data_IF_670888747153
#
_entry.id   IF_670888747153
#
_cell.length_a   1.000
_cell.length_b   1.000
_cell.length_c   1.000
_cell.angle_alpha   90.00
_cell.angle_beta   90.00
_cell.angle_gamma   90.00
#
_symmetry.space_group_name_H-M   'P 1'
#
loop_
_entity.id
_entity.type
_entity.pdbx_description
1 polymer ?
#
# COMPACT_ATOMS: atom_id res chain seq x y z
N UNK A 1 -19.62 2.50 -28.12
CA UNK A 1 -18.10 3.76 -28.06
C UNK A 1 -18.38 4.57 -26.84
N UNK A 2 -18.94 5.10 -26.63
CA UNK A 2 -19.07 6.09 -25.58
C UNK A 2 -18.53 5.49 -23.99
N UNK A 3 -19.45 4.28 -24.33
CA UNK A 3 -18.83 3.57 -22.97
C UNK A 3 -17.51 2.84 -22.95
N UNK A 4 -17.48 2.93 -23.34
CA UNK A 4 -15.31 2.37 -24.05
C UNK A 4 -14.84 3.79 -23.61
N UNK A 5 -14.80 4.71 -23.77
CA UNK A 5 -14.52 5.93 -23.67
C UNK A 5 -14.03 5.89 -22.24
N UNK A 6 -15.33 5.99 -21.72
CA UNK A 6 -15.59 6.51 -20.50
C UNK A 6 -15.16 4.93 -19.26
N UNK A 7 -14.99 4.01 -19.43
CA UNK A 7 -14.26 3.31 -18.50
C UNK A 7 -12.86 3.31 -19.02
N UNK A 8 -12.25 3.89 -19.77
CA UNK A 8 -10.66 3.62 -20.13
C UNK A 8 -10.37 4.93 -19.10
N UNK A 9 -11.56 6.01 -19.01
CA UNK A 9 -11.13 7.46 -18.47
C UNK A 9 -10.99 7.07 -16.83
N UNK A 10 -11.88 5.95 -16.51
CA UNK A 10 -12.06 5.42 -15.16
C UNK A 10 -10.58 4.78 -15.02
N UNK A 11 -10.56 3.95 -15.57
CA UNK A 11 -9.22 2.86 -15.31
C UNK A 11 -8.14 3.90 -14.88
N UNK A 12 -8.27 5.20 -16.29
CA UNK A 12 -6.74 5.44 -15.43
C UNK A 12 -6.73 6.65 -14.79
N UNK A 13 -8.33 6.55 -14.35
CA UNK A 13 -8.01 7.65 -13.29
C UNK A 13 -7.76 6.99 -11.75
N UNK A 14 -8.27 5.45 -11.87
CA UNK A 14 -7.98 4.61 -10.42
C UNK A 14 -6.65 4.16 -10.67
N UNK A 15 -5.78 4.26 -11.91
CA UNK A 15 -4.68 3.75 -11.58
C UNK A 15 -3.65 4.72 -11.08
N UNK A 16 -4.06 6.12 -11.61
CA UNK A 16 -3.56 7.32 -10.93
C UNK A 16 -3.67 7.37 -10.11
N UNK A 17 -4.65 7.05 -8.86
CA UNK A 17 -5.03 6.92 -7.68
C UNK A 17 -4.29 6.08 -6.59
N UNK A 18 -4.44 4.55 -7.40
CA UNK A 18 -3.77 3.76 -6.32
C UNK A 18 -1.95 3.94 -6.71
N UNK A 19 -1.28 4.61 -7.93
CA UNK A 19 -0.04 4.69 -7.92
C UNK A 19 0.21 5.82 -6.62
N UNK A 20 -0.72 7.03 -6.50
CA UNK A 20 -0.49 7.94 -5.24
C UNK A 20 -0.41 7.30 -4.23
N UNK A 21 -1.41 6.67 -4.34
CA UNK A 21 -1.61 6.20 -2.76
C UNK A 21 -0.32 5.08 -2.43
N UNK A 22 -0.34 4.64 -3.25
CA UNK A 22 1.04 3.38 -2.91
C UNK A 22 2.34 4.31 -3.14
N UNK A 23 2.63 5.41 -3.32
CA UNK A 23 3.77 6.34 -3.00
C UNK A 23 3.85 6.74 -1.70
N UNK A 24 2.45 7.23 -1.10
CA UNK A 24 2.04 7.77 -0.07
C UNK A 24 2.38 6.67 1.30
N UNK A 25 2.13 5.69 0.34
CA UNK A 25 2.59 4.71 1.84
C UNK A 25 4.25 4.19 1.96
N UNK A 26 4.61 4.20 0.67
CA UNK A 26 6.36 3.89 0.66
C UNK A 26 6.86 5.54 1.46
N UNK A 27 6.50 6.52 1.34
CA UNK A 27 6.31 7.88 1.99
C UNK A 27 6.13 7.43 3.49
N UNK A 28 5.27 7.17 4.07
CA UNK A 28 4.60 6.45 5.26
C UNK A 28 5.90 6.02 6.27
N UNK A 29 5.97 4.92 5.24
CA UNK A 29 6.90 3.60 5.78
C UNK A 29 8.28 4.16 5.56
N UNK A 30 8.48 5.12 4.99
CA UNK A 30 10.02 5.81 5.68
C UNK A 30 9.87 6.60 6.72
N UNK A 31 8.73 7.36 6.60
CA UNK A 31 8.35 7.78 8.03
C UNK A 31 9.01 6.94 9.14
N UNK A 32 8.01 6.01 9.32
CA UNK A 32 8.36 4.93 10.30
C UNK A 32 9.77 4.25 10.10
N UNK A 33 10.44 4.12 9.21
CA UNK A 33 11.26 3.27 9.47
C UNK A 33 12.34 4.30 10.08
N UNK A 34 12.56 5.62 9.99
CA UNK A 34 13.20 6.56 10.49
C UNK A 34 13.22 7.12 11.82
N UNK A 35 11.73 6.93 12.31
CA UNK A 35 11.15 6.81 13.64
C UNK A 35 11.66 5.91 14.91
N UNK A 36 11.16 4.66 13.80
CA UNK A 36 11.71 3.25 14.37
C UNK A 36 13.37 3.07 14.92
N UNK A 37 14.00 3.41 13.70
CA UNK A 37 15.30 3.47 13.90
C UNK A 37 15.96 4.17 15.05
N UNK A 38 15.49 5.17 14.94
CA UNK A 38 16.06 6.22 16.49
C UNK A 38 15.63 5.61 17.64
N UNK A 39 14.75 5.13 17.58
CA UNK A 39 14.01 4.60 19.65
C UNK A 39 14.72 2.97 19.43
N UNK A 40 14.89 2.19 18.67
CA UNK A 40 15.32 0.73 18.81
C UNK A 40 16.72 0.26 17.89
N UNK A 41 16.87 -1.20 18.15
CA UNK A 41 18.19 -1.52 17.06
C UNK A 41 17.34 -2.39 16.74
N UNK A 42 16.09 -2.75 17.15
CA UNK A 42 15.64 -4.23 16.72
C UNK A 42 15.62 -4.21 15.07
N UNK A 43 16.67 -5.20 14.18
CA UNK A 43 17.06 -5.10 12.82
C UNK A 43 15.78 -5.83 12.52
N UNK A 44 15.55 -6.73 12.72
CA UNK A 44 14.28 -7.49 12.75
C UNK A 44 12.91 -6.74 11.87
N UNK A 45 12.61 -5.64 13.41
CA UNK A 45 11.68 -4.80 12.83
C UNK A 45 11.75 -3.46 12.03
N UNK A 46 13.09 -2.88 11.55
CA UNK A 46 13.67 -2.40 10.18
C UNK A 46 13.45 -3.03 9.56
N UNK A 47 14.12 -4.57 8.96
CA UNK A 47 13.63 -5.08 8.14
C UNK A 47 12.53 -5.14 7.25
N UNK A 48 11.24 -5.56 8.27
CA UNK A 48 10.45 -5.83 7.99
C UNK A 48 9.61 -4.29 7.46
N UNK A 49 10.00 -3.10 7.79
CA UNK A 49 9.19 -1.84 7.52
C UNK A 49 10.16 -1.31 6.02
N UNK A 50 11.24 -1.70 5.76
CA UNK A 50 11.64 -1.14 4.61
C UNK A 50 11.67 -2.76 3.80
N UNK A 51 11.48 -3.96 3.60
CA UNK A 51 10.75 -4.76 2.62
C UNK A 51 9.37 -4.47 2.45
N UNK A 52 8.78 -4.19 3.07
CA UNK A 52 7.09 -2.89 2.83
C UNK A 52 7.37 -2.07 2.02
N UNK A 53 8.35 -1.43 2.28
CA UNK A 53 8.47 -0.15 1.68
C UNK A 53 8.40 -0.15 0.31
N UNK A 54 9.52 -1.32 -0.14
CA UNK A 54 10.13 -1.72 -1.34
C UNK A 54 8.99 -2.26 -2.21
N UNK A 55 7.91 -2.83 -1.64
CA UNK A 55 6.81 -3.65 -2.23
C UNK A 55 5.72 -2.52 -2.56
N UNK A 56 5.48 -1.25 -1.78
CA UNK A 56 5.00 -0.05 -1.79
C UNK A 56 5.22 -0.10 -3.10
N UNK A 57 6.66 0.88 -3.34
CA UNK A 57 7.23 1.52 -4.82
C UNK A 57 6.93 0.22 -5.74
N UNK A 58 7.45 -0.87 -6.41
CA UNK A 58 6.75 -1.72 -6.82
C UNK A 58 5.39 -2.00 -7.24
N UNK A 59 4.87 -2.12 -6.47
CA UNK A 59 2.98 -1.54 -6.72
C UNK A 59 2.94 -0.88 -7.28
N UNK A 60 3.58 0.68 -6.36
CA UNK A 60 3.18 1.88 -7.54
C UNK A 60 2.79 1.89 -8.80
N UNK A 61 4.24 0.91 -9.37
CA UNK A 61 4.10 1.22 -10.69
C UNK A 61 3.84 -0.24 -11.00
N UNK A 62 3.51 -1.48 -10.90
CA UNK A 62 2.81 -2.28 -11.33
C UNK A 62 1.46 -2.54 -11.19
N UNK A 63 0.96 -1.81 -10.39
CA UNK A 63 -0.43 -2.05 -10.25
C UNK A 63 -1.14 -0.78 -11.18
N UNK A 64 -0.76 -0.21 -11.46
CA UNK A 64 -1.27 0.93 -12.18
C UNK A 64 -1.24 0.47 -13.35
N UNK A 65 0.27 -0.16 -13.81
CA UNK A 65 0.20 -0.52 -15.43
C UNK A 65 -1.02 -1.83 -15.43
N UNK A 66 -1.03 -2.87 -14.54
CA UNK A 66 -2.20 -3.78 -14.72
C UNK A 66 -3.31 -3.57 -14.55
N UNK A 67 -3.89 -2.28 -13.74
CA UNK A 67 -5.18 -1.25 -14.85
C UNK A 67 -5.07 -0.51 -15.72
N UNK A 68 -4.23 -0.47 -16.04
CA UNK A 68 -4.64 0.36 -17.14
C UNK A 68 -4.62 -0.25 -18.67
N UNK A 69 -4.04 -1.44 -18.26
CA UNK A 69 -3.32 -2.38 -18.92
C UNK A 69 -5.30 -3.32 -19.36
N UNK A 70 -5.48 -3.47 -18.33
CA UNK A 70 -6.79 -4.05 -18.23
C UNK A 70 -6.52 -5.53 -18.09
N UNK A 71 -4.72 -5.65 -17.35
CA UNK A 71 -4.48 -6.81 -17.24
C UNK A 71 -5.16 -7.67 -15.82
N UNK A 72 -4.90 -8.95 -15.10
CA UNK A 72 -4.91 -9.54 -14.01
C UNK A 72 -4.16 -8.59 -13.08
N UNK A 73 -5.21 -8.14 -12.08
CA UNK A 73 -4.57 -7.55 -10.77
C UNK A 73 -4.25 -8.15 -9.63
N UNK A 74 -4.33 -9.82 -9.70
CA UNK A 74 -4.76 -10.96 -8.47
C UNK A 74 -2.93 -10.62 -7.63
N UNK A 75 -1.98 -10.54 -8.48
CA UNK A 75 -1.01 -10.65 -7.61
C UNK A 75 -0.61 -9.78 -6.78
N UNK A 76 -1.21 -8.03 -7.42
CA UNK A 76 -0.60 -7.12 -6.98
C UNK A 76 -1.59 -7.06 -5.61
N UNK A 77 -3.05 -7.20 -6.25
CA UNK A 77 -4.14 -7.73 -4.69
C UNK A 77 -3.49 -8.36 -3.37
N UNK A 78 -2.79 -9.90 -3.92
CA UNK A 78 -2.26 -10.46 -3.03
C UNK A 78 -0.63 -9.92 -2.22
N UNK A 79 -0.19 -9.35 -3.27
CA UNK A 79 1.00 -8.38 -2.06
C UNK A 79 0.42 -7.13 -1.25
N UNK A 80 -0.75 -6.87 -1.87
CA UNK A 80 -0.84 -5.94 -0.55
C UNK A 80 -1.79 -6.43 0.58
N UNK A 81 -2.24 -7.41 0.12
CA UNK A 81 -2.89 -8.24 1.66
C UNK A 81 -1.78 -8.45 2.06
N UNK A 82 -0.66 -8.97 1.90
CA UNK A 82 0.61 -9.56 2.42
C UNK A 82 1.37 -8.29 2.77
N UNK A 83 1.15 -7.29 2.78
CA UNK A 83 1.45 -5.97 3.02
C UNK A 83 1.31 -5.35 4.51
N UNK A 84 -0.04 -5.53 4.26
CA UNK A 84 -1.11 -5.58 5.17
C UNK A 84 -0.90 -6.25 6.83
N UNK A 85 -0.92 -7.84 6.62
CA UNK A 85 -0.50 -8.73 7.04
C UNK A 85 1.34 -8.25 8.21
N UNK A 86 2.19 -7.58 7.26
CA UNK A 86 3.04 -7.55 7.83
C UNK A 86 3.06 -6.31 8.51
N UNK A 87 2.53 -5.15 8.49
CA UNK A 87 2.02 -4.48 9.08
C UNK A 87 1.32 -4.28 10.13
N UNK A 88 0.49 -5.35 10.71
CA UNK A 88 0.01 -6.05 11.56
C UNK A 88 1.13 -5.99 12.96
N UNK A 89 1.77 -7.05 12.03
CA UNK A 89 2.88 -7.56 12.79
C UNK A 89 4.03 -6.24 13.59
N UNK A 90 3.99 -5.47 12.55
CA UNK A 90 5.21 -4.17 12.45
C UNK A 90 4.24 -2.99 13.82
N UNK A 91 2.70 -3.42 13.75
CA UNK A 91 1.82 -2.29 14.87
C UNK A 91 2.43 -3.14 16.43
N UNK A 92 2.10 -4.39 16.62
CA UNK A 92 2.01 -5.15 17.47
C UNK A 92 3.44 -5.21 18.14
N UNK A 93 4.47 -5.21 17.40
CA UNK A 93 5.82 -5.46 17.97
C UNK A 93 5.99 -3.31 18.35
N UNK A 94 5.53 -2.25 17.57
CA UNK A 94 5.58 -0.96 18.16
C UNK A 94 4.84 -0.84 18.88
N UNK A 95 3.75 -1.46 19.72
CA UNK A 95 2.76 -1.34 21.03
C UNK A 95 3.38 -1.73 21.64
N UNK A 96 4.51 -3.16 21.52
CA UNK A 96 5.43 -3.43 22.88
C UNK A 96 6.43 -3.00 23.22
N UNK A 97 7.44 -2.58 22.50
CA UNK A 97 8.76 -1.73 21.99
C UNK A 97 8.67 -0.92 22.28
N UNK A 98 8.15 0.05 21.94
CA UNK A 98 8.08 1.41 21.65
C UNK A 98 7.45 2.29 22.95
N UNK A 99 8.22 3.43 23.06
CA UNK A 99 7.11 4.55 23.93
C UNK A 99 5.98 4.67 23.37
N UNK A 100 4.82 5.10 24.36
CA UNK A 100 3.28 5.15 24.19
C UNK A 100 3.08 6.85 23.32
N UNK A 101 4.53 7.53 23.15
CA UNK A 101 4.44 8.75 23.20
C UNK A 101 5.12 8.85 21.92
N UNK A 102 5.51 7.67 21.21
CA UNK A 102 6.25 7.40 20.13
C UNK A 102 5.14 8.08 18.66
N UNK A 103 5.77 8.45 17.60
CA UNK A 103 4.66 8.50 16.44
C UNK A 103 4.85 6.95 15.60
N UNK A 104 5.58 6.13 15.81
CA UNK A 104 5.52 4.97 15.22
C UNK A 104 4.52 4.68 14.86
N UNK A 105 3.57 4.55 15.55
CA UNK A 105 2.00 3.59 15.78
C UNK A 105 1.54 4.49 14.33
N UNK A 106 1.20 5.70 15.31
CA UNK A 106 0.58 6.69 13.79
C UNK A 106 0.53 6.30 12.65
N UNK A 107 2.13 6.32 12.27
CA UNK A 107 2.70 5.79 11.00
C UNK A 107 2.16 4.69 10.47
N UNK A 108 2.52 3.45 10.78
CA UNK A 108 1.98 2.27 10.79
C UNK A 108 0.48 2.20 10.46
N UNK A 109 0.03 3.13 11.18
CA UNK A 109 -1.56 2.84 11.38
C UNK A 109 -2.19 3.48 10.06
N UNK A 110 -1.56 4.41 10.01
CA UNK A 110 -1.79 5.65 8.78
C UNK A 110 -1.55 4.51 7.44
N UNK A 111 -0.26 4.24 7.50
CA UNK A 111 -0.29 3.05 6.24
C UNK A 111 -1.08 1.69 5.93
N UNK A 112 -1.30 1.26 7.01
CA UNK A 112 -2.47 0.41 6.67
C UNK A 112 -3.64 0.70 5.94
N UNK A 113 -4.24 2.20 6.61
CA UNK A 113 -5.21 3.06 6.61
C UNK A 113 -5.17 2.94 4.86
N UNK A 114 -4.04 3.53 4.35
CA UNK A 114 -3.95 4.04 2.67
C UNK A 114 -3.91 2.76 1.97
N UNK A 115 -3.62 1.25 2.43
CA UNK A 115 -3.25 0.00 1.78
C UNK A 115 -4.81 -0.65 1.95
N UNK A 116 -5.53 -0.32 2.98
CA UNK A 116 -7.15 -0.64 2.61
C UNK A 116 -7.98 0.17 1.47
N UNK A 117 -7.62 1.58 1.35
CA UNK A 117 -7.82 2.39 0.84
C UNK A 117 -7.65 1.75 -0.63
N UNK A 118 -6.08 1.40 -0.80
CA UNK A 118 -5.65 0.54 -2.45
C UNK A 118 -6.78 -0.78 -2.62
N UNK A 119 -7.00 -1.45 -1.74
CA UNK A 119 -7.75 -2.56 -1.75
C UNK A 119 -9.36 -2.07 -2.78
N UNK A 120 -9.73 -1.42 -1.83
CA UNK A 120 -11.22 -0.63 -2.26
C UNK A 120 -10.76 -0.03 -3.80
N UNK A 121 -9.98 0.35 -3.88
CA UNK A 121 -9.67 1.05 -5.58
C UNK A 121 -9.40 -0.33 -6.30
N UNK A 122 -8.95 -1.75 -6.29
CA UNK A 122 -9.24 -2.63 -7.30
C UNK A 122 -10.90 -3.28 -7.15
N UNK A 123 -10.83 -3.18 -6.19
CA UNK A 123 -12.58 -3.73 -6.20
C UNK A 123 -13.37 -2.91 -7.58
N UNK A 124 -13.19 -1.35 -6.90
CA UNK A 124 -13.94 -0.40 -8.34
C UNK A 124 -13.05 -0.55 -9.55
N UNK A 125 -11.77 -0.79 -9.68
CA UNK A 125 -11.06 -1.32 -11.23
C UNK A 125 -12.08 -2.56 -11.51
N UNK A 126 -12.55 -3.71 -10.80
CA UNK A 126 -13.13 -4.57 -11.36
C UNK A 126 -14.37 -4.42 -11.94
N UNK A 127 -15.01 -3.53 -11.48
CA UNK A 127 -16.45 -3.24 -11.51
C UNK A 127 -16.13 -2.50 -12.69
N UNK A 128 -15.28 -1.31 -13.20
CA UNK A 128 -15.03 -0.78 -14.46
C UNK A 128 -14.59 -1.44 -15.43
N UNK A 129 -14.21 -2.31 -14.95
CA UNK A 129 -13.42 -3.15 -16.04
C UNK A 129 -14.16 -4.91 -16.72
N UNK A 130 -15.67 -4.32 -16.29
CA UNK A 130 -16.61 -5.12 -16.78
C UNK A 130 -16.74 -6.43 -16.05
N UNK A 131 -16.16 -6.80 -14.82
CA UNK A 131 -16.36 -7.66 -14.16
C UNK A 131 -16.84 -8.99 -14.60
N UNK A 132 -15.93 -9.67 -15.05
CA UNK A 132 -15.45 -10.94 -15.38
C UNK A 132 -14.98 -11.96 -14.66
#
# INVERSE_FOLDING_TARGET
MSNDILQNELKGSIAVTVESLMKDVAETLQSLYDEVSKETSNDELTRMILETQQKASTQAVNAGFAIRLARPTGDAQREIAEMLETLQLVNDIVLDTLSSTSDAYAYATQARKILIGVQQMFAMSSIAGGAK
#
